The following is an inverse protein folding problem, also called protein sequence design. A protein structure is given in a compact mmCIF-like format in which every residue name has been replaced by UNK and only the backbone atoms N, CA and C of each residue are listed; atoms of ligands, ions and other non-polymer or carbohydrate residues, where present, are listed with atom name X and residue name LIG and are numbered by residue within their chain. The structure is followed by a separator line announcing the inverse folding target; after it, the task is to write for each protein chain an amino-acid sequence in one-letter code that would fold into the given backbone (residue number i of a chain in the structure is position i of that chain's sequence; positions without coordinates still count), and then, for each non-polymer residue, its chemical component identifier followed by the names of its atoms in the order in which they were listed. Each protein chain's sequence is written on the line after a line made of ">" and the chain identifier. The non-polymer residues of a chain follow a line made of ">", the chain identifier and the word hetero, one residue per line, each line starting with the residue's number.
data_IF_075272311421
#
_entry.id   IF_075272311421
#
_cell.length_a   1.000
_cell.length_b   1.000
_cell.length_c   1.000
_cell.angle_alpha   90.00
_cell.angle_beta   90.00
_cell.angle_gamma   90.00
#
_symmetry.space_group_name_H-M   'P 1'
#
loop_
_entity.id
_entity.type
_entity.pdbx_description
1 polymer ?
#
# COMPACT_ATOMS: atom_id res chain seq x y z
N UNK A 1 -11.26 17.08 8.42
CA UNK A 1 -10.49 15.50 8.61
C UNK A 1 -10.28 14.70 7.74
N UNK A 2 -9.09 14.30 8.11
CA UNK A 2 -8.34 12.93 7.33
C UNK A 2 -9.22 11.77 7.57
N UNK A 3 -9.52 10.79 6.44
CA UNK A 3 -9.93 9.52 6.89
C UNK A 3 -8.72 8.65 5.84
N UNK A 4 -8.91 7.30 7.16
CA UNK A 4 -7.65 6.18 7.10
C UNK A 4 -8.61 5.27 5.95
N UNK A 5 -8.02 5.28 5.28
CA UNK A 5 -8.55 3.88 4.38
C UNK A 5 -7.07 2.21 4.06
N UNK A 6 -7.97 1.19 4.80
CA UNK A 6 -7.14 -0.20 5.58
C UNK A 6 -7.79 -1.25 4.65
N UNK A 7 -7.95 -1.74 3.49
CA UNK A 7 -8.47 -2.62 2.61
C UNK A 7 -8.68 -4.06 3.15
N UNK A 8 -9.59 -5.14 3.98
CA UNK A 8 -9.84 -5.70 4.50
C UNK A 8 -8.93 -7.43 3.73
N UNK A 9 -8.82 -7.25 2.43
CA UNK A 9 -7.97 -8.06 1.24
C UNK A 9 -6.93 -8.17 1.34
N UNK A 10 -5.98 -7.36 1.77
CA UNK A 10 -4.86 -7.41 2.03
C UNK A 10 -4.14 -7.44 3.55
N UNK A 11 -3.22 -7.67 3.63
CA UNK A 11 -2.55 -8.15 5.37
C UNK A 11 -2.74 -6.30 5.94
N UNK A 12 -2.91 -6.48 7.21
CA UNK A 12 -3.40 -5.30 8.06
C UNK A 12 -2.15 -4.48 8.99
N UNK A 13 -2.29 -2.87 8.68
CA UNK A 13 -1.05 -2.93 9.09
C UNK A 13 -0.14 -2.94 10.42
N UNK A 14 0.60 -2.76 10.84
CA UNK A 14 1.81 -3.77 11.64
C UNK A 14 1.31 -2.90 12.85
N UNK A 15 1.29 -3.35 13.98
CA UNK A 15 1.00 -2.79 15.48
C UNK A 15 -0.38 -1.60 15.41
N UNK A 16 -1.09 -1.68 14.56
CA UNK A 16 -2.05 0.01 14.35
C UNK A 16 -0.90 1.07 14.18
N UNK A 17 -0.02 1.18 14.13
CA UNK A 17 1.33 2.11 13.93
C UNK A 17 1.14 3.41 12.77
N UNK A 18 0.35 2.31 11.46
CA UNK A 18 0.35 3.35 10.38
C UNK A 18 -0.93 2.94 9.83
N UNK A 19 -1.80 3.46 8.81
CA UNK A 19 -2.63 3.31 7.85
C UNK A 19 -2.31 3.26 6.46
N UNK A 20 -2.59 2.13 5.79
CA UNK A 20 -2.43 1.84 4.36
C UNK A 20 -2.65 3.58 3.11
N UNK A 21 -3.97 3.91 3.47
CA UNK A 21 -4.26 5.20 3.12
C UNK A 21 -4.39 6.18 3.94
N UNK A 22 -4.42 7.31 3.68
CA UNK A 22 -4.81 7.95 4.27
C UNK A 22 -5.16 9.40 3.22
N UNK A 23 -6.39 10.03 3.07
CA UNK A 23 -7.30 10.85 2.47
C UNK A 23 -6.91 12.23 3.45
N UNK A 24 -6.70 13.50 3.11
CA UNK A 24 -6.63 14.89 3.22
C UNK A 24 -7.61 15.80 2.66
N UNK A 25 -8.71 16.54 3.10
CA UNK A 25 -9.51 17.54 2.33
C UNK A 25 -9.05 18.70 3.38
N UNK A 26 -9.41 19.65 2.64
CA UNK A 26 -10.09 20.71 1.42
C UNK A 26 -9.07 21.14 0.34
N UNK A 27 -9.23 20.87 -0.59
CA UNK A 27 -8.24 21.78 -1.76
C UNK A 27 -7.17 20.79 -2.80
N UNK A 28 -7.58 19.87 -2.56
CA UNK A 28 -7.33 18.48 -3.48
C UNK A 28 -7.69 17.22 -2.82
N UNK A 29 -8.02 16.09 -3.74
CA UNK A 29 -8.70 15.01 -3.01
C UNK A 29 -7.43 14.06 -2.94
N UNK A 30 -6.16 14.57 -2.01
CA UNK A 30 -4.56 14.19 -2.25
C UNK A 30 -4.92 12.39 -1.02
N UNK A 31 -4.54 11.34 -1.67
CA UNK A 31 -4.07 9.84 -0.95
C UNK A 31 -2.66 10.10 -0.46
N UNK A 32 -2.53 9.54 0.07
CA UNK A 32 -1.02 9.59 0.81
C UNK A 32 -1.19 7.96 0.94
N UNK A 33 -0.36 7.44 0.18
CA UNK A 33 0.04 5.28 0.59
C UNK A 33 1.31 5.44 1.54
N UNK A 34 0.90 4.26 2.17
CA UNK A 34 2.17 4.29 2.99
C UNK A 34 2.69 3.29 1.76
N UNK A 35 4.43 3.04 2.23
CA UNK A 35 4.88 2.04 1.57
C UNK A 35 4.53 0.63 1.71
N UNK A 36 4.32 0.20 0.16
CA UNK A 36 3.98 -0.49 0.31
C UNK A 36 4.82 -2.17 0.00
N UNK A 37 4.62 -3.25 0.79
CA UNK A 37 5.43 -4.32 0.09
C UNK A 37 5.25 -5.88 -0.25
N UNK A 38 6.42 -6.61 -0.83
CA UNK A 38 5.29 -7.70 -1.21
C UNK A 38 5.31 -8.74 -0.52
N UNK A 39 4.48 -8.43 0.61
CA UNK A 39 3.32 -9.49 1.61
C UNK A 39 2.54 -9.31 1.10
N UNK A 40 2.03 -10.79 1.45
CA UNK A 40 0.39 -11.45 1.17
C UNK A 40 -0.35 -10.94 2.00
N UNK A 41 -1.72 -11.38 1.81
CA UNK A 41 -2.84 -11.05 3.27
C UNK A 41 -2.44 -11.61 4.16
N UNK A 42 -1.92 -12.84 3.83
CA UNK A 42 -1.44 -14.39 5.04
C UNK A 42 -0.08 -13.97 6.13
N UNK A 43 0.47 -13.15 5.09
CA UNK A 43 1.55 -12.27 6.26
C UNK A 43 2.71 -12.70 5.10
N UNK A 44 2.87 -14.28 4.05
CA UNK A 44 3.78 -14.59 3.65
C UNK A 44 4.43 -13.67 2.41
N UNK A 45 5.41 -14.36 2.48
CA UNK A 45 7.03 -13.17 1.31
C UNK A 45 7.27 -14.04 0.30
N UNK A 46 6.46 -14.10 -1.47
CA UNK A 46 6.45 -15.46 -1.67
C UNK A 46 8.15 -15.00 -2.24
N UNK A 47 9.05 -16.06 -2.92
CA UNK A 47 10.18 -15.83 -3.69
C UNK A 47 10.17 -14.80 -4.74
N UNK A 48 11.49 -14.37 -5.37
CA UNK A 48 11.27 -13.51 -6.76
C UNK A 48 10.82 -12.44 -6.52
N UNK A 49 11.78 -11.98 -7.51
CA UNK A 49 11.09 -9.83 -7.26
C UNK A 49 9.96 -9.88 -8.26
N UNK A 50 9.34 -10.77 -9.18
CA UNK A 50 8.63 -10.43 -9.66
C UNK A 50 7.06 -10.87 -9.00
N UNK A 51 7.23 -11.66 -8.21
CA UNK A 51 5.84 -12.25 -7.54
C UNK A 51 5.52 -10.99 -6.36
N UNK A 52 6.77 -10.92 -5.46
CA UNK A 52 6.88 -9.59 -4.42
C UNK A 52 6.22 -8.09 -5.39
N UNK A 53 7.01 -7.86 -6.60
CA UNK A 53 6.29 -6.47 -7.24
C UNK A 53 4.41 -6.65 -7.81
N UNK A 54 4.20 -7.86 -8.24
CA UNK A 54 3.14 -8.47 -8.20
C UNK A 54 1.95 -8.10 -7.40
N UNK A 55 2.45 -8.73 -6.03
CA UNK A 55 1.95 -8.00 -4.21
C UNK A 55 2.01 -6.57 -4.24
N UNK A 56 2.71 -5.83 -4.59
CA UNK A 56 3.14 -4.73 -4.71
C UNK A 56 1.91 -3.73 -5.35
N UNK A 57 1.79 -4.42 -6.36
CA UNK A 57 0.58 -3.93 -7.30
C UNK A 57 -0.59 -4.23 -6.84
N UNK A 58 -0.93 -5.10 -6.58
CA UNK A 58 -2.07 -5.37 -5.62
C UNK A 58 -2.53 -5.14 -4.78
N UNK A 59 -1.41 -4.66 -3.71
CA UNK A 59 -1.80 -4.02 -2.41
C UNK A 59 -2.27 -2.24 -3.04
N UNK A 60 -1.20 -2.04 -3.87
CA UNK A 60 -1.94 -0.66 -3.94
C UNK A 60 -3.25 -0.48 -4.86
N UNK A 61 -3.44 -1.38 -6.00
CA UNK A 61 -4.80 -1.00 -6.04
C UNK A 61 -5.89 -1.42 -5.06
N UNK A 62 -5.82 -2.01 -4.32
CA UNK A 62 -6.70 -2.42 -3.61
C UNK A 62 -6.91 -1.04 -2.54
N UNK A 63 -5.99 -0.64 -1.98
CA UNK A 63 -5.94 0.94 -1.36
C UNK A 63 -6.27 1.81 -2.25
N UNK A 64 -6.43 2.19 -3.43
CA UNK A 64 -6.90 3.09 -4.36
C UNK A 64 -8.48 2.72 -4.62
N UNK A 65 -8.73 1.32 -4.86
CA UNK A 65 -10.37 0.97 -4.76
C UNK A 65 -11.22 1.34 -3.66
N UNK A 66 -10.54 1.36 -2.16
CA UNK A 66 -11.62 1.79 -1.33
C UNK A 66 -11.03 3.51 -1.36
N UNK A 67 -10.61 3.84 -1.85
CA UNK A 67 -10.10 5.48 -2.03
C UNK A 67 -11.50 6.20 -2.87
N UNK A 68 -11.38 7.15 -2.78
CA UNK A 68 -12.88 7.85 -3.33
C UNK A 68 -12.12 7.93 -4.84
N UNK A 69 -13.30 8.33 -5.63
CA UNK A 69 -12.84 8.28 -7.16
C UNK A 69 -12.28 9.61 -7.80
N UNK A 70 -12.03 10.54 -7.34
CA UNK A 70 -11.32 11.81 -7.45
C UNK A 70 -9.76 12.02 -6.87
N UNK A 71 -9.32 10.39 -6.41
CA UNK A 71 -7.76 10.75 -5.47
C UNK A 71 -6.85 10.80 -6.46
N UNK A 72 -5.88 11.70 -6.50
CA UNK A 72 -4.60 11.66 -7.34
C UNK A 72 -3.95 10.78 -6.17
N UNK A 73 -2.90 10.23 -6.89
CA UNK A 73 -1.94 9.30 -6.83
C UNK A 73 -0.52 9.83 -5.59
N UNK A 74 -0.21 10.77 -4.82
CA UNK A 74 1.13 10.93 -4.20
C UNK A 74 1.85 9.82 -3.91
N UNK A 75 2.70 8.57 -5.32
CA UNK A 75 3.30 7.44 -4.53
C UNK A 75 5.08 8.13 -4.78
N UNK A 76 5.56 8.04 -4.11
CA UNK A 76 7.24 7.93 -4.07
C UNK A 76 7.28 6.96 -3.87
N UNK A 77 7.37 5.87 -5.15
CA UNK A 77 8.15 4.98 -4.97
C UNK A 77 9.43 4.26 -4.45
N UNK A 78 9.50 3.93 -3.19
CA UNK A 78 10.86 3.59 -2.59
C UNK A 78 11.13 2.29 -2.50
N UNK A 79 11.78 2.09 -3.79
CA UNK A 79 11.66 0.06 -3.73
C UNK A 79 13.48 0.04 -3.00
N UNK A 80 13.44 -0.31 -1.96
CA UNK A 80 14.17 -1.25 -1.47
C UNK A 80 14.29 -2.42 -1.67
N UNK A 81 15.36 -3.00 -2.81
CA UNK A 81 15.35 -4.21 -3.25
C UNK A 81 16.90 -5.01 -2.30
N UNK A 82 16.20 -6.01 -1.43
CA UNK A 82 17.30 -6.96 -0.61
C UNK A 82 17.16 -8.29 -1.32
N UNK A 83 17.91 -8.38 -2.10
CA UNK A 83 18.59 -9.50 -2.56
C UNK A 83 19.35 -10.22 -2.03
N UNK A 84 19.01 -11.73 -0.78
CA UNK A 84 20.23 -11.81 -0.20
C UNK A 84 20.80 -12.92 -0.99
N UNK A 85 22.21 -12.92 -1.47
CA UNK A 85 22.36 -13.93 -2.19
C UNK A 85 23.06 -15.10 -0.96
N UNK A 86 22.45 -16.25 -1.28
CA UNK A 86 22.67 -17.32 -0.10
C UNK A 86 23.76 -18.01 -0.89
#
# INVERSE_FOLDING_TARGET
>A
MSKAINPSDIMAPFNNAYHHGVEVPPGGCTLYVSGQVGMAKDGSVPQGMTAQAEIVWQNLTAILRDAPQQTVLAAQLVSSIYQRHA
#
